data_IF_106428812146
#
_entry.id   IF_106428812146
#
_cell.length_a   1.000
_cell.length_b   1.000
_cell.length_c   1.000
_cell.angle_alpha   90.00
_cell.angle_beta   90.00
_cell.angle_gamma   90.00
#
_symmetry.space_group_name_H-M   'P 1'
#
loop_
_entity.id
_entity.type
_entity.pdbx_description
1 polymer ?
#
# COMPACT_ATOMS: atom_id res chain seq x y z
N UNK A 1 4.71 -46.61 -62.63
CA UNK A 1 4.72 -45.90 -61.35
C UNK A 1 5.43 -45.58 -60.83
N UNK A 2 6.17 -44.73 -60.67
CA UNK A 2 7.55 -45.04 -60.00
C UNK A 2 7.00 -45.27 -58.04
N UNK A 3 7.50 -46.20 -57.90
CA UNK A 3 6.89 -46.38 -56.20
C UNK A 3 8.15 -46.02 -55.29
N UNK A 4 9.19 -45.95 -55.77
CA UNK A 4 10.37 -44.61 -55.11
C UNK A 4 10.31 -43.08 -55.13
N UNK A 5 9.24 -42.50 -55.90
CA UNK A 5 9.13 -41.24 -55.61
C UNK A 5 7.69 -41.26 -54.81
N UNK A 6 7.08 -41.97 -54.89
CA UNK A 6 5.68 -41.63 -53.73
C UNK A 6 6.37 -42.01 -52.05
N UNK A 7 7.45 -42.39 -51.95
CA UNK A 7 8.03 -43.02 -50.92
C UNK A 7 8.68 -41.70 -50.42
N UNK A 8 9.39 -41.07 -51.19
CA UNK A 8 9.99 -39.61 -51.16
C UNK A 8 9.25 -38.59 -50.87
N UNK A 9 8.01 -38.42 -50.91
CA UNK A 9 6.88 -37.91 -51.24
C UNK A 9 6.30 -37.73 -49.10
N UNK A 10 6.53 -38.58 -49.31
CA UNK A 10 5.49 -39.14 -47.95
C UNK A 10 6.44 -38.62 -47.15
N UNK A 11 8.26 -38.52 -47.08
CA UNK A 11 9.02 -38.67 -45.97
C UNK A 11 8.86 -37.10 -45.79
N UNK A 12 9.16 -35.84 -47.00
CA UNK A 12 9.15 -34.43 -47.15
C UNK A 12 8.02 -33.88 -46.53
N UNK A 13 6.34 -34.72 -46.46
CA UNK A 13 5.67 -34.65 -45.80
C UNK A 13 5.00 -34.54 -44.78
N UNK A 14 5.98 -35.27 -44.08
CA UNK A 14 6.13 -35.62 -42.76
C UNK A 14 7.05 -34.88 -41.81
N UNK A 15 8.15 -34.28 -42.48
CA UNK A 15 9.32 -33.57 -42.19
C UNK A 15 8.76 -32.23 -42.11
N UNK A 16 7.52 -31.45 -43.21
CA UNK A 16 7.25 -30.76 -42.99
C UNK A 16 5.91 -30.26 -41.90
N UNK A 17 5.39 -30.93 -41.96
CA UNK A 17 4.66 -31.20 -40.85
C UNK A 17 4.75 -31.14 -39.50
N UNK A 18 6.15 -31.62 -38.83
CA UNK A 18 7.04 -31.48 -37.91
C UNK A 18 7.63 -30.21 -37.13
N UNK A 19 7.98 -29.74 -38.67
CA UNK A 19 8.80 -28.26 -38.70
C UNK A 19 7.31 -27.03 -38.05
N UNK A 20 5.94 -27.43 -38.99
CA UNK A 20 4.80 -26.84 -38.65
C UNK A 20 4.36 -27.26 -37.21
N UNK A 21 4.21 -28.52 -36.55
CA UNK A 21 4.02 -28.77 -35.39
C UNK A 21 5.08 -27.71 -34.13
N UNK A 22 6.35 -27.88 -34.65
CA UNK A 22 7.49 -27.54 -33.38
C UNK A 22 7.20 -25.97 -33.16
N UNK A 23 7.01 -24.94 -34.74
CA UNK A 23 6.98 -24.07 -34.77
C UNK A 23 5.86 -23.11 -33.77
N UNK A 24 4.39 -23.68 -34.51
CA UNK A 24 3.42 -23.63 -33.73
C UNK A 24 3.62 -23.59 -32.08
N UNK A 25 4.20 -24.85 -31.37
CA UNK A 25 4.03 -25.12 -30.07
C UNK A 25 5.39 -24.06 -29.37
N UNK A 26 6.34 -23.61 -30.02
CA UNK A 26 7.25 -22.80 -29.48
C UNK A 26 6.89 -21.32 -29.56
N UNK A 27 6.13 -20.76 -30.36
CA UNK A 27 5.01 -19.61 -30.36
C UNK A 27 4.16 -19.98 -29.37
N UNK A 28 3.29 -20.68 -28.96
CA UNK A 28 2.34 -20.67 -27.98
C UNK A 28 3.01 -20.90 -26.18
N UNK A 29 3.90 -21.25 -25.98
CA UNK A 29 4.99 -21.38 -24.78
C UNK A 29 5.34 -19.99 -24.38
N UNK A 30 6.02 -19.41 -25.56
CA UNK A 30 6.93 -17.83 -25.26
C UNK A 30 5.52 -17.08 -24.94
N UNK A 31 4.52 -17.18 -25.38
CA UNK A 31 2.92 -16.54 -25.10
C UNK A 31 2.70 -16.14 -23.74
N UNK A 32 3.10 -17.61 -23.16
CA UNK A 32 2.84 -18.04 -21.72
C UNK A 32 3.70 -17.30 -20.74
N UNK A 33 5.23 -17.88 -21.15
CA UNK A 33 6.03 -17.05 -20.38
C UNK A 33 5.85 -15.34 -20.60
N UNK A 34 5.93 -15.07 -21.26
CA UNK A 34 5.49 -13.69 -21.88
C UNK A 34 4.19 -12.71 -20.66
N UNK A 35 3.21 -13.30 -20.84
CA UNK A 35 1.99 -13.28 -20.14
C UNK A 35 2.52 -13.09 -18.61
N UNK A 36 2.90 -14.33 -18.01
CA UNK A 36 3.65 -14.43 -16.79
C UNK A 36 4.28 -13.68 -16.34
N UNK A 37 5.52 -12.95 -17.19
CA UNK A 37 6.76 -12.12 -17.09
C UNK A 37 5.78 -10.17 -16.19
N UNK A 38 4.39 -10.80 -17.39
CA UNK A 38 3.79 -9.01 -17.70
C UNK A 38 3.32 -9.22 -16.01
N UNK A 39 2.48 -10.45 -15.80
CA UNK A 39 1.83 -10.43 -14.29
C UNK A 39 2.94 -10.26 -13.57
N UNK A 40 3.95 -10.81 -13.60
CA UNK A 40 4.68 -10.87 -12.22
C UNK A 40 5.24 -9.26 -12.59
N UNK A 41 5.34 -8.45 -13.45
CA UNK A 41 5.83 -7.13 -12.98
C UNK A 41 4.65 -5.78 -13.18
N UNK A 42 3.48 -6.18 -13.60
CA UNK A 42 2.53 -5.58 -12.98
C UNK A 42 1.88 -5.58 -11.38
N UNK A 43 2.15 -7.07 -10.58
CA UNK A 43 2.15 -7.33 -9.78
C UNK A 43 3.15 -6.52 -8.73
N UNK A 44 4.29 -6.40 -9.02
CA UNK A 44 5.87 -5.83 -8.49
C UNK A 44 5.19 -3.95 -8.79
N UNK A 45 4.66 -3.39 -10.02
CA UNK A 45 4.42 -2.30 -9.44
C UNK A 45 3.39 -2.04 -8.95
N UNK A 46 2.31 -2.99 -8.64
CA UNK A 46 1.36 -2.34 -7.39
C UNK A 46 1.65 -2.67 -6.48
N UNK A 47 2.74 -3.66 -6.24
CA UNK A 47 3.25 -3.67 -4.38
C UNK A 47 4.01 -2.75 -4.12
N UNK A 48 4.77 -2.14 -4.94
CA UNK A 48 5.69 -0.75 -4.81
C UNK A 48 4.94 0.34 -4.70
N UNK A 49 3.84 0.73 -5.77
CA UNK A 49 2.54 1.77 -4.95
C UNK A 49 1.64 1.64 -3.98
N UNK A 50 1.27 0.75 -3.42
CA UNK A 50 1.07 0.92 -2.32
C UNK A 50 2.28 0.21 -1.18
N UNK A 51 3.43 0.18 -1.58
CA UNK A 51 4.51 0.51 -0.33
C UNK A 51 4.39 2.52 -0.11
N UNK A 52 4.43 2.98 -1.64
CA UNK A 52 4.93 4.08 -1.62
C UNK A 52 3.63 5.02 -0.83
N UNK A 53 2.06 4.54 -1.09
CA UNK A 53 1.49 4.78 -0.24
C UNK A 53 0.87 4.83 0.89
N UNK A 54 1.89 3.12 1.75
CA UNK A 54 1.09 3.37 2.92
C UNK A 54 2.50 4.29 4.16
N UNK A 55 3.84 4.73 3.26
CA UNK A 55 4.61 4.81 3.82
C UNK A 55 4.30 6.54 3.83
N UNK A 56 3.79 7.25 2.56
CA UNK A 56 3.50 8.54 2.86
C UNK A 56 1.98 9.23 3.73
N UNK A 57 1.57 7.68 3.83
CA UNK A 57 0.27 8.12 5.50
C UNK A 57 0.99 7.92 6.61
N UNK A 58 2.36 7.02 6.57
CA UNK A 58 2.95 7.48 8.18
C UNK A 58 4.19 8.55 8.21
N UNK A 59 4.09 9.31 7.21
CA UNK A 59 4.88 10.26 7.13
C UNK A 59 3.95 11.32 7.87
N UNK A 60 2.60 11.41 7.18
CA UNK A 60 1.59 12.37 7.34
C UNK A 60 1.19 12.35 8.96
N UNK A 61 0.90 10.93 9.20
CA UNK A 61 0.53 10.55 10.77
C UNK A 61 1.69 11.32 11.62
N UNK A 62 2.72 11.09 11.19
CA UNK A 62 3.80 11.24 12.00
C UNK A 62 4.18 12.78 12.28
N UNK A 63 3.82 13.73 11.29
CA UNK A 63 4.26 15.34 11.29
C UNK A 63 3.00 15.66 11.58
N UNK A 64 1.48 14.94 11.48
CA UNK A 64 0.34 15.34 12.77
C UNK A 64 0.27 15.07 14.21
N UNK A 65 1.26 14.28 14.66
CA UNK A 65 1.38 13.39 15.38
C UNK A 65 2.67 14.63 16.30
N UNK A 66 3.51 15.04 15.28
CA UNK A 66 4.44 16.08 15.99
C UNK A 66 3.69 17.68 16.08
N UNK A 67 2.56 17.76 15.65
CA UNK A 67 1.99 19.18 15.31
C UNK A 67 1.36 19.06 16.33
N UNK A 68 0.65 17.53 17.26
CA UNK A 68 -0.28 17.94 18.86
C UNK A 68 0.67 18.17 19.42
N UNK A 69 1.90 17.24 19.49
CA UNK A 69 2.67 17.31 20.32
C UNK A 69 3.44 18.70 20.88
N UNK A 70 3.28 19.54 19.45
CA UNK A 70 3.87 20.67 20.15
C UNK A 70 2.89 21.96 20.48
N UNK A 71 1.69 21.49 20.33
CA UNK A 71 0.52 22.16 20.97
C UNK A 71 0.25 21.81 22.77
N UNK A 72 0.59 20.39 22.97
CA UNK A 72 0.80 19.79 24.02
C UNK A 72 1.81 20.41 24.82
N UNK A 73 2.67 20.64 24.47
CA UNK A 73 4.07 21.28 24.56
C UNK A 73 4.22 22.59 25.23
N UNK A 74 3.24 23.52 24.08
CA UNK A 74 3.03 24.87 24.30
C UNK A 74 2.04 24.77 25.86
N UNK A 75 1.32 24.27 25.73
CA UNK A 75 0.38 24.01 27.01
C UNK A 75 1.17 23.87 28.11
N UNK A 76 1.75 23.37 27.96
CA UNK A 76 3.12 23.04 29.47
C UNK A 76 4.25 24.22 29.35
N UNK A 77 4.25 25.11 28.75
CA UNK A 77 5.02 25.96 28.84
C UNK A 77 6.50 25.42 28.62
N UNK A 78 6.64 24.19 27.71
CA UNK A 78 7.47 23.51 27.30
C UNK A 78 7.96 24.13 25.91
N UNK A 79 8.88 25.61 25.76
CA UNK A 79 8.84 26.40 24.72
C UNK A 79 10.11 25.40 23.86
N UNK A 80 10.53 24.79 24.67
CA UNK A 80 12.07 24.67 23.52
C UNK A 80 11.71 23.12 23.10
N UNK A 81 10.62 21.82 23.95
CA UNK A 81 10.13 20.84 23.42
C UNK A 81 9.15 21.43 22.24
N UNK A 82 8.43 22.09 22.48
CA UNK A 82 7.82 22.45 21.76
C UNK A 82 8.21 22.67 19.97
N UNK A 83 9.14 23.86 19.90
CA UNK A 83 10.21 24.05 18.79
C UNK A 83 10.86 23.33 18.31
N UNK A 84 11.11 21.94 19.30
CA UNK A 84 11.69 20.70 18.55
C UNK A 84 10.62 20.14 18.02
N UNK A 85 9.42 19.74 18.14
CA UNK A 85 8.11 18.82 17.64
C UNK A 85 7.91 19.55 16.60
N UNK A 86 7.99 20.91 16.40
CA UNK A 86 7.39 21.86 15.39
C UNK A 86 8.68 21.53 14.07
N UNK A 87 9.80 21.51 13.76
CA UNK A 87 10.91 21.02 13.50
C UNK A 87 10.72 19.56 12.73
N UNK A 88 10.46 18.51 14.05
CA UNK A 88 10.27 17.31 13.47
C UNK A 88 8.91 16.83 12.69
N UNK A 89 8.36 17.84 12.80
CA UNK A 89 6.90 18.05 11.21
C UNK A 89 7.13 18.37 10.01
N UNK A 90 8.36 18.86 9.97
CA UNK A 90 9.03 19.15 8.71
C UNK A 90 9.51 18.07 8.14
N UNK A 91 10.17 17.18 8.52
CA UNK A 91 11.29 16.15 8.41
C UNK A 91 10.37 15.17 7.68
N UNK A 92 9.39 14.60 8.14
CA UNK A 92 7.70 13.62 7.19
C UNK A 92 7.62 14.39 6.07
N UNK A 93 7.08 15.62 6.13
CA UNK A 93 6.66 16.38 4.99
C UNK A 93 7.74 16.85 3.80
N UNK A 94 8.61 17.16 4.05
CA UNK A 94 9.51 17.29 3.00
C UNK A 94 9.80 15.93 2.61
N UNK A 95 9.94 14.84 3.07
CA UNK A 95 10.04 13.74 2.26
C UNK A 95 8.71 12.83 1.35
N UNK A 96 7.34 13.59 1.40
CA UNK A 96 6.28 12.88 1.28
C UNK A 96 5.81 13.51 -0.36
N UNK A 97 5.77 12.05 -0.95
CA UNK A 97 5.72 11.92 -1.90
C UNK A 97 3.94 12.54 -2.09
N UNK A 98 3.82 13.90 -2.60
CA UNK A 98 2.75 14.87 -2.90
C UNK A 98 1.66 14.04 -3.72
N UNK A 99 2.44 13.27 -5.20
CA UNK A 99 1.81 12.80 -6.21
C UNK A 99 0.96 11.41 -5.94
N UNK A 100 1.64 10.64 -5.60
CA UNK A 100 0.84 8.95 -4.72
C UNK A 100 0.16 9.80 -3.98
N UNK A 101 -0.05 10.75 -3.13
CA UNK A 101 -1.49 11.33 -2.35
C UNK A 101 -2.60 12.30 -3.41
N UNK A 102 -2.27 12.60 -4.63
CA UNK A 102 -3.35 13.48 -5.22
C UNK A 102 -3.12 14.77 -4.34
N UNK A 103 -1.95 14.84 -3.74
CA UNK A 103 -1.54 16.04 -2.94
C UNK A 103 -1.10 17.55 -3.94
N UNK A 104 -2.10 18.48 -3.76
CA UNK A 104 -1.61 19.79 -4.02
C UNK A 104 -0.08 20.08 -4.08
N UNK A 105 1.60 19.76 -4.61
CA UNK A 105 2.58 20.23 -4.00
C UNK A 105 3.09 21.56 -3.35
N UNK A 106 2.55 22.20 -4.56
CA UNK A 106 2.82 23.69 -3.87
C UNK A 106 1.91 24.39 -2.84
N UNK A 107 0.52 23.50 -2.72
CA UNK A 107 0.43 23.44 -1.16
C UNK A 107 1.05 23.33 -0.06
N UNK A 108 1.18 21.99 0.05
CA UNK A 108 2.20 21.33 0.62
C UNK A 108 3.75 22.17 1.41
N UNK A 109 4.38 22.93 0.19
CA UNK A 109 5.00 22.79 0.32
C UNK A 109 5.10 24.27 0.88
N UNK A 110 4.51 25.17 0.22
CA UNK A 110 3.92 26.06 1.65
C UNK A 110 3.26 26.25 2.88
N UNK A 111 2.89 24.86 3.10
CA UNK A 111 2.42 24.27 4.67
C UNK A 111 3.91 24.23 5.29
N UNK A 112 4.44 23.42 4.72
CA UNK A 112 6.03 22.95 5.19
C UNK A 112 6.72 24.32 5.83
N UNK A 113 6.89 24.88 4.41
CA UNK A 113 8.01 26.72 4.87
C UNK A 113 6.85 27.05 5.70
N UNK A 114 5.96 27.36 6.02
CA UNK A 114 5.01 28.08 7.31
C UNK A 114 5.15 27.58 8.19
N UNK A 115 5.62 26.10 8.54
CA UNK A 115 5.74 25.55 10.30
C UNK A 115 7.25 25.49 10.02
N UNK A 116 8.04 25.34 9.31
CA UNK A 116 9.23 25.64 9.11
C UNK A 116 10.05 27.02 9.91
N UNK A 117 9.29 28.40 8.59
CA UNK A 117 9.36 29.67 9.54
C UNK A 117 8.46 29.91 10.73
N UNK A 118 8.00 28.92 11.45
CA UNK A 118 7.09 29.59 12.50
C UNK A 118 8.24 28.88 13.82
N UNK A 119 8.01 30.24 14.85
CA UNK A 119 9.15 29.59 15.98
C UNK A 119 8.19 30.37 17.42
N UNK A 120 8.01 29.44 18.32
CA UNK A 120 7.02 29.90 19.27
C UNK A 120 8.21 30.99 20.31
N UNK A 121 7.63 31.41 20.91
CA UNK A 121 8.34 32.78 21.89
C UNK A 121 7.53 32.34 23.08
N UNK A 122 7.95 32.80 24.10
CA UNK A 122 7.47 32.96 25.45
C UNK A 122 7.20 34.83 25.45
N UNK A 123 7.20 35.57 24.66
CA UNK A 123 6.55 36.87 24.64
C UNK A 123 5.29 36.91 23.67
N UNK A 124 4.59 36.07 22.98
CA UNK A 124 3.42 36.22 22.31
C UNK A 124 2.33 35.44 23.25
N UNK A 125 1.47 35.59 22.83
CA UNK A 125 -0.07 35.33 23.54
C UNK A 125 -0.12 33.80 23.27
N UNK A 126 0.16 32.58 23.62
CA UNK A 126 0.09 31.36 23.95
C UNK A 126 -1.14 30.91 23.12
N UNK A 127 -2.35 31.86 23.15
CA UNK A 127 -4.03 31.44 22.87
C UNK A 127 -3.72 31.26 21.32
N UNK A 128 -2.86 32.20 20.31
CA UNK A 128 -2.56 32.63 19.42
C UNK A 128 -1.81 31.78 18.71
N UNK A 129 -0.66 31.50 19.34
CA UNK A 129 0.33 30.84 18.87
C UNK A 129 -0.40 29.28 18.86
N UNK A 130 -1.46 28.94 19.86
CA UNK A 130 -1.47 27.30 19.88
C UNK A 130 -3.03 27.07 18.87
N UNK A 131 -3.97 28.16 18.36
CA UNK A 131 -4.44 28.24 17.58
C UNK A 131 -3.56 27.79 15.84
N UNK A 132 -2.69 28.51 15.78
CA UNK A 132 -2.17 28.58 14.33
C UNK A 132 -1.31 27.62 14.55
N UNK A 133 -0.60 26.51 15.31
CA UNK A 133 -0.43 25.39 14.98
C UNK A 133 -1.21 24.26 15.11
N UNK A 134 -2.40 24.52 15.72
CA UNK A 134 -3.77 23.48 15.52
C UNK A 134 -4.19 23.81 13.98
N UNK A 135 -4.24 24.79 13.24
CA UNK A 135 -4.25 25.37 12.13
C UNK A 135 -3.65 24.96 10.78
N UNK A 136 -2.38 24.39 10.95
CA UNK A 136 -1.39 23.72 10.51
C UNK A 136 -1.93 22.12 10.09
N UNK A 137 -2.35 21.83 11.23
CA UNK A 137 -3.31 20.04 11.82
C UNK A 137 -4.64 20.22 10.49
N UNK A 138 -5.02 21.34 10.59
CA UNK A 138 -6.54 21.22 9.81
C UNK A 138 -5.78 21.28 8.21
N UNK A 139 -5.10 22.36 8.23
CA UNK A 139 -4.13 22.53 6.40
C UNK A 139 -3.92 21.25 6.22
N UNK A 140 -2.96 20.60 7.13
CA UNK A 140 -2.60 19.57 6.46
C UNK A 140 -3.74 18.24 6.20
N UNK A 141 -4.82 18.81 6.79
CA UNK A 141 -5.72 17.58 6.51
C UNK A 141 -6.49 17.70 5.41
N UNK A 142 -6.90 18.65 5.04
CA UNK A 142 -7.70 19.33 4.16
C UNK A 142 -6.74 19.03 3.03
N UNK A 143 -5.51 18.48 2.91
CA UNK A 143 -4.54 18.57 1.48
C UNK A 143 -4.33 17.21 1.74
N UNK A 144 -4.66 15.94 2.28
CA UNK A 144 -5.23 14.89 1.83
C UNK A 144 -6.94 15.09 1.29
N UNK A 145 -7.16 14.96 0.00
CA UNK A 145 -8.10 14.44 -0.50
C UNK A 145 -8.76 13.04 0.46
N UNK A 146 -10.20 13.76 1.20
CA UNK A 146 -11.13 12.65 1.75
C UNK A 146 -11.08 11.58 1.02
N UNK A 147 -10.43 10.55 1.10
CA UNK A 147 -10.81 9.56 0.08
C UNK A 147 -12.03 9.17 -0.24
N UNK A 148 -12.92 9.23 -1.29
CA UNK A 148 -13.95 8.54 -1.16
C UNK A 148 -13.73 6.70 -0.91
N UNK A 149 -13.91 6.75 -0.01
CA UNK A 149 -14.11 5.45 0.92
C UNK A 149 -14.24 4.45 0.51
N UNK A 150 -13.08 3.56 0.40
CA UNK A 150 -12.65 2.15 -0.35
C UNK A 150 -13.41 1.42 0.35
N UNK A 151 -14.44 0.53 -0.69
CA UNK A 151 -15.43 -0.10 -0.30
C UNK A 151 -14.69 -1.14 0.77
N UNK A 152 -15.41 -1.46 2.48
CA UNK A 152 -15.30 -2.85 3.34
C UNK A 152 -13.85 -3.59 3.26
N UNK A 153 -13.07 -3.56 3.49
CA UNK A 153 -11.79 -4.51 3.10
C UNK A 153 -12.80 -6.38 3.42
N UNK A 154 -12.04 -7.02 2.08
CA UNK A 154 -13.09 -8.22 2.36
C UNK A 154 -12.78 -8.92 3.75
N UNK A 155 -13.75 -9.12 4.01
CA UNK A 155 -14.52 -9.64 5.56
C UNK A 155 -13.67 -11.02 5.28
N UNK A 156 -12.46 -11.33 5.93
CA UNK A 156 -12.17 -12.90 6.04
C UNK A 156 -13.64 -13.56 6.23
N UNK A 157 -14.29 -14.03 5.29
CA UNK A 157 -15.23 -15.58 5.44
C UNK A 157 -14.48 -16.26 5.95
N UNK A 158 -14.29 -15.93 7.48
CA UNK A 158 -13.98 -17.16 8.51
C UNK A 158 -14.56 -18.56 7.35
N UNK A 159 -14.34 -20.09 6.76
CA UNK A 159 -15.43 -21.12 6.69
C UNK A 159 -16.07 -21.17 8.32
N UNK A 160 -17.31 -20.60 7.65
CA UNK A 160 -18.51 -21.84 9.23
C UNK A 160 -18.69 -22.86 8.55
N UNK A 161 -17.55 -23.98 9.20
CA UNK A 161 -18.23 -25.64 9.46
C UNK A 161 -17.33 -25.76 10.57
N UNK A 162 -17.56 -25.44 11.81
CA UNK A 162 -17.98 -26.39 12.82
C UNK A 162 -18.12 -27.70 12.30
N UNK A 163 -17.34 -29.16 12.18
CA UNK A 163 -18.54 -30.23 12.14
C UNK A 163 -19.25 -30.90 13.60
N UNK A 164 -20.51 -30.41 13.42
CA UNK A 164 -20.98 -31.49 14.84
C UNK A 164 -20.73 -32.63 14.80
N UNK A 165 -19.78 -33.44 15.92
CA UNK A 165 -19.53 -34.35 15.53
C UNK A 165 -20.80 -34.99 16.89
N UNK A 166 -21.60 -35.59 16.43
CA UNK A 166 -22.30 -36.18 17.50
C UNK A 166 -21.71 -37.38 18.25
N UNK A 167 -21.93 -36.38 19.87
CA UNK A 167 -21.45 -37.20 21.44
C UNK A 167 -21.70 -38.69 21.17
N UNK A 168 -21.66 -39.79 21.53
CA UNK A 168 -21.43 -41.02 21.43
C UNK A 168 -21.92 -41.20 23.40
N UNK A 169 -22.82 -41.56 23.48
CA UNK A 169 -22.74 -41.49 24.92
C UNK A 169 -21.90 -42.56 25.58
N UNK A 170 -21.31 -42.07 27.08
CA UNK A 170 -20.33 -43.23 27.35
C UNK A 170 -21.50 -44.19 27.93
N UNK A 171 -21.09 -45.11 27.93
CA UNK A 171 -21.39 -46.46 28.53
C UNK A 171 -21.00 -46.58 30.42
N UNK A 172 -21.99 -46.09 31.49
CA UNK A 172 -21.60 -46.64 32.49
C UNK A 172 -21.20 -47.48 32.89
N UNK A 173 -20.51 -48.26 33.17
CA UNK A 173 -19.76 -49.14 33.74
C UNK A 173 -20.48 -49.07 35.39
N UNK A 174 -21.10 -49.80 36.15
CA UNK A 174 -21.36 -49.78 37.62
C UNK A 174 -20.49 -51.27 37.71
N UNK A 175 -20.48 -50.77 38.52
CA UNK A 175 -19.50 -51.61 39.99
C UNK A 175 -19.49 -51.48 41.07
N UNK A 176 -20.54 -52.28 41.45
CA UNK A 176 -21.07 -52.72 42.76
C UNK A 176 -20.40 -53.56 43.93
N UNK A 177 -19.82 -52.83 45.21
CA UNK A 177 -19.51 -53.64 46.29
C UNK A 177 -21.04 -53.96 47.14
#
# INVERSE_FOLDING_TARGET
>A
MNKGKATGLIVILVVILGIVLYIGGSWQGRKQEAAEKERCRQQLRSCDTRLTVAENQVRLLKARTALYQTAIDLDQRNFGLANAHLREADEPLAKLDAASLGINKSLLDALSKEIADTDIQVAIDLSVQRAKIIQFGYRLDSLISKPAVPPVMPQLTAPSSLPTAPLKPATQANTTK
#
